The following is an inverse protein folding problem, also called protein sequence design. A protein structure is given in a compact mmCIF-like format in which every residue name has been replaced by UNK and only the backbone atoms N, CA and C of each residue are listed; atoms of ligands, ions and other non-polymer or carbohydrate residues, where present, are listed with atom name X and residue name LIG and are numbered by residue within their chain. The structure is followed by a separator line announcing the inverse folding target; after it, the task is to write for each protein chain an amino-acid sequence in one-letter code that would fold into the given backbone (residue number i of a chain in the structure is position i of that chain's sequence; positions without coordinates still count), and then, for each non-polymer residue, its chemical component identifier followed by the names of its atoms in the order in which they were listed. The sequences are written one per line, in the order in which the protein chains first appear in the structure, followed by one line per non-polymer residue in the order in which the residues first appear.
data_IF_498526963224
#
_entry.id   IF_498526963224
#
_cell.length_a   1.000
_cell.length_b   1.000
_cell.length_c   1.000
_cell.angle_alpha   90.00
_cell.angle_beta   90.00
_cell.angle_gamma   90.00
#
_symmetry.space_group_name_H-M   'P 1'
#
loop_
_entity.id
_entity.type
_entity.pdbx_description
1 polymer ?
#
# COMPACT_ATOMS: atom_id res chain seq x y z
N UNK A 1 -1.29 10.70 -4.48
CA UNK A 1 -0.20 11.30 -4.68
C UNK A 1 0.81 10.16 -4.22
N UNK A 2 1.70 10.40 -5.11
CA UNK A 2 2.81 9.62 -4.85
C UNK A 2 3.86 10.28 -4.29
N UNK A 3 3.44 11.24 -2.76
CA UNK A 3 5.01 12.47 -2.22
C UNK A 3 4.54 12.81 -1.07
N UNK A 4 5.44 13.49 -0.49
CA UNK A 4 4.74 13.96 0.67
C UNK A 4 5.36 15.68 0.59
N UNK A 5 4.45 16.54 1.03
CA UNK A 5 5.36 17.98 0.93
C UNK A 5 5.16 18.74 2.51
N UNK A 6 6.59 19.47 2.16
CA UNK A 6 6.94 19.88 3.25
C UNK A 6 6.74 21.14 3.55
N UNK A 7 5.94 22.06 4.58
CA UNK A 7 5.99 23.51 4.60
C UNK A 7 6.89 23.99 5.58
N UNK A 8 7.81 24.88 5.01
CA UNK A 8 8.70 25.40 5.93
C UNK A 8 8.48 27.29 5.52
N UNK A 9 7.53 27.60 7.33
CA UNK A 9 7.40 29.45 7.10
C UNK A 9 8.80 30.15 7.06
N UNK A 10 8.78 31.19 6.66
CA UNK A 10 9.94 32.23 6.85
C UNK A 10 9.53 33.26 7.34
N UNK A 11 9.94 34.21 7.74
CA UNK A 11 9.30 35.79 8.30
C UNK A 11 9.68 36.90 7.21
N UNK A 12 10.72 36.47 5.66
CA UNK A 12 11.00 37.12 4.51
C UNK A 12 10.25 36.29 3.65
N UNK A 13 10.13 36.86 2.66
CA UNK A 13 10.49 35.88 1.24
C UNK A 13 11.64 35.72 0.78
N UNK A 14 11.61 34.33 0.73
CA UNK A 14 12.92 33.68 0.35
C UNK A 14 12.91 33.37 -1.25
N UNK A 15 14.36 33.87 -1.86
CA UNK A 15 14.73 33.46 -3.32
C UNK A 15 14.84 32.23 -3.94
N UNK A 16 14.81 31.44 -5.01
CA UNK A 16 14.84 30.24 -5.49
C UNK A 16 16.37 29.87 -5.57
N UNK A 17 17.79 30.75 -5.38
CA UNK A 17 18.83 30.86 -5.40
C UNK A 17 19.03 31.39 -4.05
N UNK A 18 19.00 30.85 -2.96
CA UNK A 18 18.93 31.10 -1.50
C UNK A 18 18.83 29.48 -0.83
N UNK A 19 17.82 28.61 -1.87
CA UNK A 19 17.59 27.26 -1.61
C UNK A 19 17.96 26.49 -2.76
N UNK A 20 18.83 25.28 -2.03
CA UNK A 20 19.12 24.33 -2.62
C UNK A 20 19.04 22.86 -1.55
N UNK A 21 18.80 21.90 -2.37
CA UNK A 21 18.33 20.54 -2.07
C UNK A 21 18.85 19.45 -2.90
N UNK A 22 19.32 18.35 -1.94
CA UNK A 22 19.79 16.67 -2.75
C UNK A 22 19.26 15.88 -1.92
N UNK A 23 19.43 14.74 -2.34
CA UNK A 23 18.69 13.68 -1.71
C UNK A 23 20.34 12.53 -1.53
N UNK A 24 20.67 11.91 -0.27
CA UNK A 24 21.66 10.92 -0.19
C UNK A 24 21.21 9.86 -0.30
N UNK A 25 21.45 8.65 -1.10
CA UNK A 25 20.67 7.71 -1.22
C UNK A 25 21.82 6.82 -0.54
N UNK A 26 22.72 6.50 -0.57
CA UNK A 26 23.70 5.65 0.49
C UNK A 26 22.85 5.84 2.24
N UNK A 27 22.75 6.71 2.37
CA UNK A 27 22.32 7.08 3.82
C UNK A 27 20.64 7.49 4.14
N UNK A 28 19.94 7.80 2.92
CA UNK A 28 18.58 7.79 3.05
C UNK A 28 17.97 9.56 3.62
N UNK A 29 18.98 10.57 3.53
CA UNK A 29 19.12 11.76 3.79
C UNK A 29 18.38 12.43 2.94
N UNK A 30 17.54 13.42 2.90
CA UNK A 30 17.29 14.42 2.11
C UNK A 30 18.16 15.64 2.80
N UNK A 31 18.55 16.58 2.29
CA UNK A 31 19.18 17.83 2.66
C UNK A 31 18.40 19.01 1.94
N UNK A 32 18.06 20.16 2.76
CA UNK A 32 17.51 21.30 2.77
C UNK A 32 18.67 22.47 3.07
N UNK A 33 19.49 23.42 2.28
CA UNK A 33 20.09 23.82 2.69
C UNK A 33 18.93 25.94 2.24
N UNK A 34 19.21 26.35 3.13
CA UNK A 34 18.77 27.69 3.11
C UNK A 34 19.93 28.58 3.59
N UNK A 35 20.24 29.67 2.49
CA UNK A 35 21.66 30.37 2.14
C UNK A 35 21.16 31.60 2.98
N UNK A 36 21.85 32.47 3.50
CA UNK A 36 21.55 33.67 4.36
C UNK A 36 20.21 33.28 4.92
N UNK A 37 19.77 31.96 6.06
CA UNK A 37 18.49 32.26 6.30
C UNK A 37 19.20 31.86 8.19
N UNK A 38 18.18 32.20 8.90
CA UNK A 38 18.65 31.75 10.42
C UNK A 38 17.49 31.19 10.65
N UNK A 39 17.15 30.56 11.79
CA UNK A 39 16.33 29.80 12.25
C UNK A 39 16.50 29.16 14.00
N UNK A 40 15.37 28.96 14.88
CA UNK A 40 15.56 28.60 15.85
C UNK A 40 15.68 26.64 15.46
N UNK A 41 16.88 26.34 15.30
CA UNK A 41 16.58 24.95 15.20
C UNK A 41 16.35 23.71 16.13
N UNK A 42 16.34 24.37 17.61
CA UNK A 42 15.17 23.81 18.55
C UNK A 42 13.70 23.20 18.38
N UNK A 43 13.54 24.43 18.10
CA UNK A 43 11.60 24.63 17.46
C UNK A 43 11.79 23.59 16.21
N UNK A 44 12.78 23.87 15.18
CA UNK A 44 12.36 22.90 13.97
C UNK A 44 12.60 21.67 14.02
N UNK A 45 13.73 21.40 14.73
CA UNK A 45 13.48 19.60 15.22
C UNK A 45 12.21 19.13 16.27
N UNK A 46 11.63 19.60 16.79
CA UNK A 46 10.66 19.48 17.75
C UNK A 46 9.10 19.58 16.70
N UNK A 47 9.53 19.63 15.37
CA UNK A 47 8.40 19.22 14.36
C UNK A 47 7.93 17.98 14.58
N UNK A 48 6.61 18.00 14.02
CA UNK A 48 5.75 16.96 14.07
C UNK A 48 5.90 15.86 12.96
N UNK A 49 6.52 14.94 12.98
CA UNK A 49 6.77 14.20 11.86
C UNK A 49 5.70 13.15 11.60
N UNK A 50 5.81 13.34 9.93
CA UNK A 50 4.95 11.74 9.16
C UNK A 50 5.27 11.03 8.63
N UNK A 51 4.80 10.09 8.27
CA UNK A 51 5.47 8.93 7.24
C UNK A 51 5.48 9.53 6.32
N UNK A 52 6.79 9.51 5.13
CA UNK A 52 8.01 9.04 5.32
C UNK A 52 9.12 9.52 5.94
N UNK A 53 9.14 10.45 6.46
CA UNK A 53 10.04 11.07 7.58
C UNK A 53 10.32 10.72 8.91
N UNK A 54 11.26 9.91 8.82
CA UNK A 54 11.61 9.96 10.42
C UNK A 54 12.34 10.13 11.15
N UNK A 55 13.12 11.23 10.76
CA UNK A 55 13.97 11.79 11.67
C UNK A 55 14.14 13.38 11.11
N UNK A 56 14.51 14.62 11.86
CA UNK A 56 15.01 15.63 10.74
C UNK A 56 16.34 16.47 12.33
N UNK A 57 17.43 16.69 11.29
CA UNK A 57 18.27 17.26 11.79
C UNK A 57 18.45 18.55 11.44
N UNK A 58 18.70 19.91 12.18
CA UNK A 58 18.86 21.05 12.01
C UNK A 58 19.90 21.59 12.30
N UNK A 59 21.12 22.06 11.57
CA UNK A 59 22.32 22.52 11.41
C UNK A 59 22.58 23.63 11.31
N UNK A 60 23.56 24.36 11.59
CA UNK A 60 23.63 25.96 11.62
C UNK A 60 25.28 25.99 10.88
N UNK A 61 25.20 26.10 9.88
CA UNK A 61 27.04 26.47 9.19
C UNK A 61 26.45 27.37 8.25
N UNK A 62 27.76 28.54 9.45
CA UNK A 62 27.83 29.79 9.29
C UNK A 62 26.45 30.47 9.28
N UNK A 63 26.03 31.23 7.97
CA UNK A 63 24.84 32.46 7.83
C UNK A 63 23.78 31.25 6.81
N UNK A 64 23.78 30.34 6.87
CA UNK A 64 23.25 29.07 6.23
C UNK A 64 22.75 28.36 7.24
N UNK A 65 21.52 27.86 6.71
CA UNK A 65 20.74 26.92 7.84
C UNK A 65 20.10 25.20 6.67
N UNK A 66 21.12 24.61 7.14
CA UNK A 66 20.80 23.12 6.70
C UNK A 66 19.69 22.45 7.33
N UNK A 67 18.62 21.60 6.84
CA UNK A 67 17.55 20.98 7.54
C UNK A 67 17.56 19.41 6.75
N UNK A 68 18.34 18.06 7.21
CA UNK A 68 18.03 16.90 7.03
C UNK A 68 16.93 16.16 7.50
N UNK A 69 16.18 15.85 6.26
CA UNK A 69 15.13 14.79 6.77
C UNK A 69 15.76 13.19 6.25
N UNK A 70 15.55 12.36 7.50
CA UNK A 70 15.72 11.29 7.19
C UNK A 70 14.36 10.69 6.87
N UNK A 71 14.34 9.59 5.43
CA UNK A 71 13.30 9.08 5.32
C UNK A 71 13.51 7.94 4.49
N UNK A 72 12.68 7.18 5.06
CA UNK A 72 11.86 6.04 5.15
C UNK A 72 11.61 5.49 3.71
N UNK A 73 11.62 6.25 2.36
CA UNK A 73 12.03 5.49 1.25
C UNK A 73 12.89 6.36 0.41
N UNK A 74 13.81 6.07 -0.59
CA UNK A 74 14.11 6.65 -1.79
C UNK A 74 13.57 7.99 -2.32
N UNK A 75 13.95 9.02 -2.41
CA UNK A 75 13.48 10.61 -2.84
C UNK A 75 13.76 10.59 -4.68
N UNK A 76 12.85 10.17 -5.40
CA UNK A 76 13.39 10.41 -6.72
C UNK A 76 13.42 11.31 -7.79
N UNK A 77 12.15 12.60 -7.24
CA UNK A 77 12.66 13.91 -7.26
C UNK A 77 11.54 14.51 -6.32
N UNK A 78 12.46 15.97 -6.60
CA UNK A 78 11.97 16.85 -5.46
C UNK A 78 11.77 18.64 -6.02
N UNK A 79 10.84 18.99 -5.89
CA UNK A 79 10.44 20.67 -6.37
C UNK A 79 10.30 21.61 -5.07
N UNK A 80 10.83 23.42 -5.85
CA UNK A 80 10.00 23.89 -4.41
C UNK A 80 9.10 24.66 -5.16
N UNK A 81 8.44 25.61 -4.36
CA UNK A 81 7.33 26.29 -4.45
C UNK A 81 7.30 27.53 -3.53
N UNK A 82 7.39 28.34 -3.98
CA UNK A 82 7.27 29.69 -2.99
C UNK A 82 6.46 30.54 -3.61
N UNK A 83 5.73 30.96 -1.82
CA UNK A 83 4.24 31.98 -1.34
C UNK A 83 5.02 33.27 -0.82
N UNK A 84 4.40 34.42 -1.19
CA UNK A 84 5.00 35.56 -1.22
C UNK A 84 3.93 36.00 0.24
N UNK A 85 2.76 35.27 0.30
CA UNK A 85 1.53 35.90 0.82
C UNK A 85 0.76 34.71 1.20
N UNK A 86 1.06 33.72 2.61
CA UNK A 86 2.42 34.19 3.67
C UNK A 86 3.43 33.55 3.34
N UNK A 87 4.76 34.60 3.50
CA UNK A 87 6.29 33.42 3.52
C UNK A 87 6.34 32.18 3.66
N UNK A 88 5.99 31.09 2.81
CA UNK A 88 6.24 29.67 2.85
C UNK A 88 7.30 29.40 2.05
N UNK A 89 8.24 27.93 2.18
CA UNK A 89 8.42 27.11 1.35
C UNK A 89 7.79 25.99 1.27
N UNK A 90 7.73 25.60 -0.13
CA UNK A 90 7.03 24.09 0.17
C UNK A 90 8.19 23.39 -0.79
N UNK A 91 8.63 22.34 0.17
CA UNK A 91 9.69 21.54 -0.49
C UNK A 91 8.33 20.27 -0.69
N UNK A 92 8.56 19.72 -2.23
CA UNK A 92 7.21 18.51 -2.41
C UNK A 92 8.35 17.50 -2.89
N UNK A 93 8.46 16.44 -2.16
CA UNK A 93 9.08 15.18 -2.64
C UNK A 93 8.71 13.88 -3.17
N UNK A 94 8.91 13.38 -3.75
CA UNK A 94 8.35 11.90 -5.18
C UNK A 94 8.61 11.09 -4.83
N UNK A 95 8.26 10.10 -4.97
CA UNK A 95 8.70 8.43 -4.41
C UNK A 95 8.94 7.44 -5.82
N UNK A 96 9.61 6.62 -5.96
CA UNK A 96 9.06 5.59 -7.02
C UNK A 96 7.75 4.88 -7.13
N UNK A 97 7.27 4.99 -8.09
CA UNK A 97 6.01 4.60 -8.19
C UNK A 97 5.95 2.62 -7.94
N UNK A 98 7.19 2.34 -8.36
CA UNK A 98 7.91 1.00 -8.22
C UNK A 98 7.25 0.92 -6.71
N UNK A 99 7.70 1.43 -5.63
CA UNK A 99 7.29 1.38 -4.37
C UNK A 99 6.07 1.17 -3.50
N UNK A 100 5.49 2.10 -3.93
CA UNK A 100 3.71 2.47 -4.50
C UNK A 100 2.92 1.31 -4.66
N UNK A 101 3.17 0.77 -5.66
CA UNK A 101 2.72 -0.63 -6.54
C UNK A 101 3.16 -1.30 -5.21
N UNK A 102 4.11 -1.78 -5.38
CA UNK A 102 4.78 -2.94 -4.00
C UNK A 102 3.73 -2.31 -2.75
N UNK A 103 3.96 -1.75 -1.99
CA UNK A 103 2.94 -1.18 -0.99
C UNK A 103 1.33 -1.36 -1.09
N UNK A 104 1.04 -0.77 -1.90
CA UNK A 104 -0.86 -1.23 -2.17
C UNK A 104 -0.51 -2.81 -2.53
N UNK A 105 0.15 -3.32 -2.90
CA UNK A 105 0.23 -4.85 -3.05
C UNK A 105 -0.06 -5.71 -2.08
N UNK A 106 0.85 -5.24 -1.11
CA UNK A 106 0.85 -5.62 -0.03
C UNK A 106 -0.10 -5.21 1.04
N UNK A 107 -0.70 -4.02 1.08
CA UNK A 107 -1.91 -3.83 1.50
C UNK A 107 -3.07 -4.66 1.38
N UNK A 108 -3.01 -4.97 -0.33
CA UNK A 108 -4.10 -5.92 -0.88
C UNK A 108 -4.10 -7.33 0.32
N UNK A 109 -2.76 -7.58 -0.31
CA UNK A 109 -2.41 -8.88 0.21
C UNK A 109 -3.04 -9.25 1.66
N UNK A 110 -2.40 -8.45 2.71
CA UNK A 110 -2.85 -8.07 3.85
C UNK A 110 -4.00 -8.21 4.47
N UNK A 111 -5.20 -6.90 3.44
CA UNK A 111 -6.72 -7.24 3.06
C UNK A 111 -7.51 -8.32 2.82
N UNK A 112 -6.61 -9.08 2.10
CA UNK A 112 -7.32 -10.14 1.57
C UNK A 112 -6.85 -11.70 2.35
N UNK A 113 -6.12 -11.35 3.06
CA UNK A 113 -6.01 -12.19 4.08
C UNK A 113 -6.91 -12.15 5.54
N UNK A 114 -7.17 -11.14 5.93
CA UNK A 114 -8.13 -10.62 7.04
C UNK A 114 -9.18 -11.05 6.46
N UNK A 115 -9.48 -11.31 4.98
CA UNK A 115 -11.19 -11.16 4.16
C UNK A 115 -11.12 -13.22 4.28
N UNK A 116 -10.14 -13.82 4.33
CA UNK A 116 -10.52 -15.21 4.26
C UNK A 116 -11.33 -15.66 5.32
N UNK A 117 -12.62 -15.95 4.88
CA UNK A 117 -13.57 -16.30 5.71
C UNK A 117 -12.90 -17.55 7.18
N UNK A 118 -13.49 -17.45 8.40
CA UNK A 118 -12.64 -19.18 8.90
C UNK A 118 -13.13 -19.91 8.12
N UNK A 119 -12.41 -20.37 7.73
CA UNK A 119 -13.07 -21.98 6.86
C UNK A 119 -13.32 -23.19 7.58
N UNK A 120 -14.47 -23.41 7.87
CA UNK A 120 -14.92 -24.65 8.54
C UNK A 120 -15.33 -25.53 7.46
N UNK A 121 -13.77 -26.14 8.05
CA UNK A 121 -13.43 -27.34 7.29
C UNK A 121 -14.38 -28.65 6.63
N UNK A 122 -15.81 -28.17 7.41
CA UNK A 122 -17.02 -28.53 6.76
C UNK A 122 -17.59 -28.17 5.45
N UNK A 123 -17.17 -27.09 5.28
CA UNK A 123 -17.76 -25.91 4.08
C UNK A 123 -17.14 -26.42 2.84
N UNK A 124 -15.67 -26.74 2.74
CA UNK A 124 -15.02 -27.17 1.80
C UNK A 124 -15.63 -28.26 1.19
N UNK A 125 -16.02 -29.24 2.12
CA UNK A 125 -16.37 -30.80 1.67
C UNK A 125 -17.82 -30.67 0.32
N UNK A 126 -18.46 -29.74 1.02
CA UNK A 126 -19.79 -29.66 0.54
C UNK A 126 -19.33 -28.77 -0.93
N UNK A 127 -18.86 -27.33 -0.98
CA UNK A 127 -18.13 -27.25 -1.80
C UNK A 127 -17.52 -28.21 -2.88
N UNK A 128 -16.62 -28.74 -2.60
CA UNK A 128 -15.65 -30.23 -3.10
C UNK A 128 -16.75 -30.82 -4.26
N UNK A 129 -17.77 -31.23 -3.33
CA UNK A 129 -18.76 -32.35 -3.89
C UNK A 129 -20.13 -31.64 -4.83
N UNK A 130 -20.24 -30.53 -4.81
CA UNK A 130 -20.77 -29.39 -6.07
C UNK A 130 -19.80 -29.02 -7.20
N UNK A 131 -18.30 -28.95 -6.97
CA UNK A 131 -17.47 -29.06 -8.20
C UNK A 131 -17.02 -30.48 -9.22
N UNK A 132 -16.45 -31.38 -7.98
CA UNK A 132 -16.78 -32.93 -8.81
C UNK A 132 -17.89 -33.60 -9.52
N UNK A 133 -19.46 -32.66 -8.97
CA UNK A 133 -20.46 -33.51 -9.44
C UNK A 133 -20.53 -32.58 -10.72
N UNK A 134 -20.64 -31.03 -10.44
CA UNK A 134 -20.73 -30.93 -11.88
C UNK A 134 -19.32 -31.22 -13.32
N UNK A 135 -18.18 -31.39 -12.69
CA UNK A 135 -17.27 -31.65 -13.20
C UNK A 135 -17.81 -33.57 -14.12
N UNK A 136 -18.11 -34.73 -13.19
CA UNK A 136 -18.50 -35.49 -13.94
C UNK A 136 -19.39 -35.45 -14.74
N UNK A 137 -20.43 -34.75 -14.49
CA UNK A 137 -21.80 -34.21 -15.04
C UNK A 137 -21.11 -33.59 -16.57
N UNK A 138 -20.59 -32.70 -16.44
CA UNK A 138 -20.02 -32.43 -17.74
C UNK A 138 -18.86 -33.16 -19.08
N UNK A 139 -18.40 -34.11 -18.16
CA UNK A 139 -17.68 -35.26 -19.12
C UNK A 139 -18.43 -35.82 -19.49
N UNK A 140 -19.75 -36.55 -18.77
CA UNK A 140 -20.63 -37.55 -19.01
C UNK A 140 -20.88 -36.82 -20.09
N UNK A 141 -21.70 -35.88 -20.46
CA UNK A 141 -21.99 -34.96 -21.51
C UNK A 141 -21.00 -34.98 -22.88
N UNK A 142 -19.88 -34.95 -22.50
CA UNK A 142 -18.77 -34.83 -23.70
C UNK A 142 -17.88 -36.11 -24.71
N UNK A 143 -18.41 -37.01 -23.50
CA UNK A 143 -18.01 -38.34 -23.92
C UNK A 143 -18.84 -39.30 -24.68
N UNK A 144 -19.14 -38.44 -25.78
CA UNK A 144 -20.15 -39.46 -26.98
C UNK A 144 -20.49 -40.90 -25.91
N UNK A 145 -21.47 -41.46 -27.22
CA UNK A 145 -22.14 -42.59 -26.79
C UNK A 145 -21.59 -43.79 -26.71
N UNK A 146 -19.77 -43.90 -26.80
CA UNK A 146 -19.48 -45.24 -26.64
C UNK A 146 -19.02 -45.53 -25.17
N UNK A 147 -18.95 -44.81 -24.48
CA UNK A 147 -19.03 -44.78 -23.24
C UNK A 147 -19.86 -44.96 -22.00
N UNK A 148 -20.00 -45.86 -21.50
CA UNK A 148 -21.07 -46.28 -20.30
C UNK A 148 -21.55 -45.15 -19.63
N UNK A 149 -22.42 -44.45 -20.04
CA UNK A 149 -22.23 -43.06 -18.98
C UNK A 149 -23.21 -43.08 -17.50
N UNK A 150 -22.34 -43.77 -16.97
CA UNK A 150 -22.35 -43.18 -15.52
C UNK A 150 -22.25 -42.03 -14.53
N UNK A 151 -20.95 -41.51 -15.74
CA UNK A 151 -20.37 -40.52 -15.11
C UNK A 151 -21.76 -39.58 -15.13
N UNK A 152 -22.66 -39.41 -15.59
CA UNK A 152 -23.97 -38.72 -15.69
C UNK A 152 -24.67 -38.61 -14.27
N UNK A 153 -25.35 -39.88 -14.13
CA UNK A 153 -26.36 -40.10 -13.21
C UNK A 153 -24.98 -39.72 -11.58
N UNK A 154 -23.46 -40.51 -11.53
CA UNK A 154 -23.09 -40.25 -10.23
C UNK A 154 -23.05 -38.61 -10.47
N UNK A 155 -22.81 -37.78 -11.18
CA UNK A 155 -22.43 -36.57 -11.08
C UNK A 155 -23.35 -35.86 -10.15
N UNK A 156 -24.95 -36.52 -10.85
CA UNK A 156 -26.36 -35.97 -10.33
C UNK A 156 -26.40 -36.21 -8.78
N UNK A 157 -25.82 -37.18 -8.56
CA UNK A 157 -25.94 -38.11 -7.02
C UNK A 157 -25.06 -37.36 -6.04
N UNK A 158 -24.08 -36.73 -6.61
CA UNK A 158 -23.23 -36.02 -5.54
C UNK A 158 -23.78 -34.71 -5.72
N UNK A 159 -24.32 -34.11 -6.30
CA UNK A 159 -24.91 -32.61 -6.58
C UNK A 159 -26.01 -32.69 -5.30
N UNK A 160 -27.08 -34.13 -5.67
CA UNK A 160 -27.74 -34.12 -5.06
C UNK A 160 -27.65 -34.62 -3.59
N UNK A 161 -26.80 -35.20 -2.93
CA UNK A 161 -25.98 -35.30 -1.80
C UNK A 161 -25.50 -33.95 -1.12
N UNK A 162 -24.93 -33.13 -1.77
CA UNK A 162 -24.41 -31.81 -1.31
C UNK A 162 -25.65 -30.91 -0.70
N UNK A 163 -26.09 -31.11 -1.75
CA UNK A 163 -27.84 -30.36 -1.69
C UNK A 163 -28.80 -30.64 -0.20
N UNK A 164 -28.71 -31.86 -0.37
CA UNK A 164 -29.55 -32.71 1.11
C UNK A 164 -29.02 -32.69 2.41
N UNK A 165 -27.54 -32.27 2.23
CA UNK A 165 -26.54 -32.21 3.34
C UNK A 165 -26.42 -30.69 3.78
N UNK A 166 -26.77 -30.05 3.12
CA UNK A 166 -26.47 -28.55 3.76
C UNK A 166 -27.88 -28.02 3.77
N UNK A 167 -29.80 -28.34 2.79
CA UNK A 167 -30.35 -28.15 3.27
C UNK A 167 -31.26 -29.15 4.87
N UNK A 168 -30.46 -29.83 4.75
CA UNK A 168 -31.44 -30.88 5.63
C UNK A 168 -30.81 -31.33 7.15
N UNK A 169 -29.48 -31.26 7.06
CA UNK A 169 -28.39 -31.76 7.93
C UNK A 169 -27.83 -30.45 8.94
N UNK A 170 -27.61 -29.45 7.86
CA UNK A 170 -27.00 -28.17 8.34
C UNK A 170 -28.24 -27.54 9.22
N UNK A 171 -29.50 -27.57 8.74
CA UNK A 171 -30.13 -26.45 9.42
C UNK A 171 -31.04 -27.08 10.98
N UNK A 172 -30.85 -28.68 10.93
CA UNK A 172 -31.05 -29.22 12.30
C UNK A 172 -30.09 -29.06 13.22
N UNK A 173 -28.66 -28.35 12.78
CA UNK A 173 -27.82 -27.84 14.36
C UNK A 173 -27.72 -26.60 14.60
N UNK A 174 -28.95 -25.55 14.04
CA UNK A 174 -29.28 -24.57 14.76
C UNK A 174 -30.21 -24.61 15.64
#
# INVERSE_FOLDING_TARGET
MNGVSIKIRSDGVLNPSQVTGWFNESTSWYYLTIHQAQGDTARLELAKLFYPINRIEVIRTGESLQIGFRMAKPVEQFEFYYSEDPPELLLALRFPISDVMASLSSERAKKVKSLTPISNRKQIWVKAFYFMGAGLTSAGFLAGEEQKGWEVPMGIGMIGMAYVYENFVRRKKK
#
